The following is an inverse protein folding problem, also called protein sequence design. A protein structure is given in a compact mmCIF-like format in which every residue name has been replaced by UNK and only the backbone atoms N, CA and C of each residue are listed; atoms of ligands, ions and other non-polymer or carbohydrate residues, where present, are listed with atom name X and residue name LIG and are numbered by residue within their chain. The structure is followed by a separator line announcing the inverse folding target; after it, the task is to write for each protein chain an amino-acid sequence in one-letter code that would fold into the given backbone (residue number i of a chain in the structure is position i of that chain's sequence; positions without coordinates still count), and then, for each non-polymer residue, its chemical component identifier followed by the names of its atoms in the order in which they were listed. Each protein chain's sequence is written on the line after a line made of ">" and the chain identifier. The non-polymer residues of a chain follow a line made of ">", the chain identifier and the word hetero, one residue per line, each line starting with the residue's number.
data_IF_643190737396
#
_entry.id   IF_643190737396
#
_cell.length_a   1.000
_cell.length_b   1.000
_cell.length_c   1.000
_cell.angle_alpha   90.00
_cell.angle_beta   90.00
_cell.angle_gamma   90.00
#
_symmetry.space_group_name_H-M   'P 1'
#
loop_
_entity.id
_entity.type
_entity.pdbx_description
1 polymer ?
#
# COMPACT_ATOMS: atom_id res chain seq x y z
N UNK A 1 -18.10 25.63 -27.69
CA UNK A 1 -18.02 25.78 -26.50
C UNK A 1 -17.98 24.21 -26.13
N UNK A 2 -16.64 23.75 -25.84
CA UNK A 2 -16.82 21.98 -25.19
C UNK A 2 -17.31 22.30 -23.79
N UNK A 3 -18.46 21.91 -22.85
CA UNK A 3 -18.31 22.00 -21.71
C UNK A 3 -18.01 20.81 -21.64
N UNK A 4 -17.23 20.86 -20.74
CA UNK A 4 -15.99 19.93 -20.16
C UNK A 4 -16.51 18.83 -19.07
N UNK A 5 -17.65 18.60 -19.01
CA UNK A 5 -18.36 17.41 -18.40
C UNK A 5 -17.90 16.25 -17.98
N UNK A 6 -16.90 16.29 -17.24
CA UNK A 6 -16.41 14.95 -17.30
C UNK A 6 -16.81 14.17 -16.68
N UNK A 7 -17.20 12.85 -16.92
CA UNK A 7 -18.10 11.63 -16.72
C UNK A 7 -18.26 11.75 -15.63
N UNK A 8 -19.41 11.02 -14.85
CA UNK A 8 -19.73 11.24 -13.40
C UNK A 8 -18.56 9.73 -12.87
N UNK A 9 -18.14 8.78 -14.11
CA UNK A 9 -17.21 7.79 -13.37
C UNK A 9 -16.41 8.56 -12.78
N UNK A 10 -15.78 9.40 -14.24
CA UNK A 10 -14.51 10.40 -14.09
C UNK A 10 -14.24 10.83 -12.84
N UNK A 11 -15.40 11.63 -12.28
CA UNK A 11 -15.40 12.70 -11.52
C UNK A 11 -15.54 11.41 -9.87
N UNK A 12 -16.05 10.59 -10.17
CA UNK A 12 -15.81 9.36 -9.00
C UNK A 12 -14.58 8.69 -8.86
N UNK A 13 -13.80 8.27 -9.74
CA UNK A 13 -12.47 8.18 -9.79
C UNK A 13 -11.40 9.08 -8.89
N UNK A 14 -11.29 10.18 -9.32
CA UNK A 14 -10.48 11.33 -8.83
C UNK A 14 -10.86 11.85 -8.10
N UNK A 15 -11.95 11.41 -7.32
CA UNK A 15 -12.53 12.11 -5.62
C UNK A 15 -12.03 10.48 -4.89
N UNK A 16 -11.83 9.44 -5.69
CA UNK A 16 -11.66 8.49 -5.01
C UNK A 16 -10.12 8.79 -4.32
N UNK A 17 -9.29 8.45 -5.74
CA UNK A 17 -8.05 9.01 -5.55
C UNK A 17 -7.50 9.92 -4.58
N UNK A 18 -8.55 10.92 -4.53
CA UNK A 18 -7.69 12.07 -4.19
C UNK A 18 -8.74 12.09 -2.47
N UNK A 19 -9.53 11.03 -1.85
CA UNK A 19 -9.52 10.50 -0.73
C UNK A 19 -8.55 9.87 -0.39
N UNK A 20 -7.82 9.00 -0.62
CA UNK A 20 -7.05 7.95 -0.73
C UNK A 20 -5.39 8.88 -0.62
N UNK A 21 -5.45 9.63 -1.42
CA UNK A 21 -4.40 10.38 -1.29
C UNK A 21 -3.75 11.23 -0.05
N UNK A 22 -4.84 11.89 0.31
CA UNK A 22 -5.25 12.83 1.38
C UNK A 22 -5.12 11.33 2.78
N UNK A 23 -5.46 10.05 2.63
CA UNK A 23 -5.40 9.41 3.57
C UNK A 23 -6.53 9.21 4.61
N UNK A 24 -7.12 9.36 3.93
CA UNK A 24 -8.91 8.22 4.14
C UNK A 24 -9.37 7.62 3.83
N UNK A 25 -9.78 6.61 4.74
CA UNK A 25 -10.68 5.16 4.21
C UNK A 25 -11.41 5.32 3.08
N UNK A 26 -11.34 5.50 2.23
CA UNK A 26 -11.96 5.49 1.31
C UNK A 26 -11.78 4.07 0.42
N UNK A 27 -13.03 3.47 0.38
CA UNK A 27 -13.36 2.16 -0.12
C UNK A 27 -14.47 2.23 -0.95
N UNK A 28 -13.98 2.39 -2.54
CA UNK A 28 -15.04 2.55 -3.22
C UNK A 28 -14.50 0.82 -4.50
N UNK A 29 -15.48 0.23 -4.93
CA UNK A 29 -15.45 -1.00 -5.72
C UNK A 29 -15.29 -0.47 -6.79
N UNK A 30 -14.00 -0.67 -7.30
CA UNK A 30 -14.17 -0.92 -9.15
C UNK A 30 -13.23 -1.87 -9.59
N UNK A 31 -13.41 -2.17 -11.14
CA UNK A 31 -13.51 -3.54 -11.43
C UNK A 31 -12.31 -3.01 -12.29
N UNK A 32 -11.03 -3.23 -11.70
CA UNK A 32 -9.41 -3.22 -12.69
C UNK A 32 -9.11 -4.26 -13.59
N UNK A 33 -9.30 -4.00 -14.16
CA UNK A 33 -8.68 -4.71 -16.04
C UNK A 33 -7.06 -5.49 -15.49
N UNK A 34 -7.59 -6.38 -14.55
CA UNK A 34 -6.51 -6.83 -13.99
C UNK A 34 -6.47 -8.56 -15.26
N UNK A 35 -7.03 -8.87 -15.68
CA UNK A 35 -7.39 -10.17 -16.40
C UNK A 35 -6.12 -10.57 -17.39
N UNK A 36 -5.12 -9.58 -17.91
CA UNK A 36 -4.22 -9.55 -18.26
C UNK A 36 -2.79 -10.12 -17.80
N UNK A 37 -3.01 -9.55 -16.63
CA UNK A 37 -1.68 -9.73 -15.43
C UNK A 37 -1.68 -11.43 -15.19
N UNK A 38 -0.36 -12.32 -14.51
CA UNK A 38 -0.38 -13.62 -14.09
C UNK A 38 -1.11 -13.61 -12.44
N UNK A 39 -1.38 -14.93 -12.81
CA UNK A 39 -2.67 -15.29 -11.65
C UNK A 39 -1.76 -15.34 -10.01
N UNK A 40 -0.43 -15.50 -10.32
CA UNK A 40 0.70 -14.93 -8.69
C UNK A 40 0.54 -13.33 -8.68
N UNK A 41 0.64 -12.61 -9.70
CA UNK A 41 0.74 -11.43 -9.75
C UNK A 41 -0.94 -10.85 -9.23
N UNK A 42 -2.08 -11.23 -9.94
CA UNK A 42 -3.52 -11.32 -9.43
C UNK A 42 -3.12 -11.31 -8.17
N UNK A 43 -2.77 -12.36 -7.30
CA UNK A 43 -2.98 -12.90 -6.24
C UNK A 43 -2.76 -11.85 -5.61
N UNK A 44 -1.10 -11.62 -5.33
CA UNK A 44 -0.27 -10.54 -4.48
C UNK A 44 -0.91 -9.27 -4.85
N UNK A 45 -1.75 -8.76 -5.80
CA UNK A 45 -2.56 -7.41 -6.16
C UNK A 45 -3.91 -7.53 -5.19
N UNK A 46 -4.36 -8.46 -4.85
CA UNK A 46 -5.66 -9.13 -4.12
C UNK A 46 -5.27 -8.59 -2.88
N UNK A 47 -4.52 -9.38 -2.53
CA UNK A 47 -3.89 -9.80 -0.85
C UNK A 47 -2.99 -8.28 -0.57
N UNK A 48 -2.96 -7.72 -1.22
CA UNK A 48 -2.52 -6.34 -0.69
C UNK A 48 -3.67 -5.27 -0.64
N UNK A 49 -4.80 -5.56 -1.80
CA UNK A 49 -5.55 -4.64 -1.91
C UNK A 49 -6.52 -4.34 -0.11
N UNK A 50 -6.27 -5.62 0.46
CA UNK A 50 -6.72 -5.82 1.65
C UNK A 50 -6.57 -4.78 3.03
N UNK A 51 -4.77 -4.59 2.58
CA UNK A 51 -4.17 -3.90 3.87
C UNK A 51 -4.73 -2.28 3.96
N UNK A 52 -5.61 -2.47 5.15
CA UNK A 52 -6.52 -1.25 5.35
C UNK A 52 -5.13 -0.12 5.61
N UNK A 53 -6.10 1.34 5.49
CA UNK A 53 -5.52 2.43 5.99
C UNK A 53 -4.88 2.54 7.03
N UNK A 54 -3.60 3.21 7.62
CA UNK A 54 -3.26 3.42 8.63
C UNK A 54 -2.36 2.13 8.89
N UNK A 55 -2.26 1.22 8.44
CA UNK A 55 -1.34 -0.03 8.41
C UNK A 55 -0.48 -0.37 7.37
N UNK A 56 0.16 -1.10 7.90
CA UNK A 56 1.43 -1.22 7.18
C UNK A 56 1.62 -2.96 7.02
N UNK A 57 2.13 -3.90 5.91
CA UNK A 57 2.58 -5.06 6.48
C UNK A 57 3.97 -5.52 5.45
N UNK A 58 4.31 -6.46 5.33
CA UNK A 58 5.58 -7.42 5.02
C UNK A 58 5.59 -7.70 3.95
N UNK A 59 7.02 -7.85 2.96
CA UNK A 59 6.82 -8.17 1.78
C UNK A 59 6.89 -10.08 2.07
N UNK A 60 7.11 -10.40 3.40
CA UNK A 60 7.14 -11.77 3.77
C UNK A 60 5.67 -12.34 4.24
N UNK A 61 5.12 -11.40 4.48
CA UNK A 61 3.67 -11.40 5.43
C UNK A 61 3.08 -12.00 4.27
N UNK A 62 2.96 -11.20 3.00
CA UNK A 62 2.40 -10.88 1.79
C UNK A 62 2.76 -13.07 0.83
N UNK A 63 3.86 -12.92 1.31
CA UNK A 63 4.62 -14.19 0.52
C UNK A 63 3.73 -15.39 1.37
N UNK A 64 3.94 -15.46 2.39
CA UNK A 64 3.52 -16.49 3.31
C UNK A 64 1.81 -16.62 3.10
N UNK A 65 0.88 -15.35 2.96
CA UNK A 65 -0.03 -15.82 2.57
C UNK A 65 -0.62 -16.07 1.33
N UNK A 66 0.34 -15.75 0.57
CA UNK A 66 0.15 -16.07 -1.19
C UNK A 66 0.70 -17.10 -1.73
N UNK A 67 1.65 -17.70 -0.85
CA UNK A 67 2.91 -18.28 -1.71
C UNK A 67 4.35 -17.33 -2.14
N UNK A 68 5.02 -18.04 -2.42
CA UNK A 68 6.33 -17.28 -3.35
C UNK A 68 7.24 -16.64 -2.34
N UNK A 69 7.81 -15.84 -2.87
CA UNK A 69 8.93 -15.48 -1.98
C UNK A 69 9.20 -13.75 -1.76
N UNK A 70 9.05 -13.10 -0.27
CA UNK A 70 9.40 -11.39 -0.61
C UNK A 70 10.00 -10.59 -1.95
N UNK A 71 10.65 -11.43 -1.94
CA UNK A 71 11.42 -11.25 -3.57
C UNK A 71 10.62 -10.72 -4.40
N UNK A 72 9.84 -11.55 -5.11
CA UNK A 72 8.86 -12.01 -5.88
C UNK A 72 7.42 -10.97 -5.80
N UNK A 73 6.91 -10.75 -4.03
CA UNK A 73 6.02 -10.11 -3.96
C UNK A 73 6.73 -8.53 -4.38
N UNK A 74 8.15 -8.42 -3.86
CA UNK A 74 8.80 -7.03 -4.33
C UNK A 74 8.38 -6.71 -5.85
N UNK A 75 8.44 -7.58 -6.68
CA UNK A 75 8.93 -7.11 -7.71
C UNK A 75 7.34 -6.92 -8.64
N UNK A 76 6.29 -7.60 -7.96
CA UNK A 76 4.72 -7.21 -8.04
C UNK A 76 4.16 -6.35 -7.68
N UNK A 77 5.27 -5.22 -6.28
CA UNK A 77 4.77 -4.38 -5.83
C UNK A 77 5.47 -3.14 -6.78
N UNK A 78 6.40 -3.55 -7.21
CA UNK A 78 7.64 -2.14 -8.63
C UNK A 78 6.85 -2.47 -9.68
N UNK A 79 6.22 -2.92 -10.43
CA UNK A 79 5.15 -3.24 -11.55
C UNK A 79 3.42 -3.35 -10.99
N UNK A 80 3.51 -2.80 -10.14
CA UNK A 80 1.43 -2.54 -9.68
C UNK A 80 1.06 -1.43 -10.95
N UNK A 81 0.23 -2.25 -11.35
CA UNK A 81 -0.33 -1.10 -12.80
C UNK A 81 -1.50 -0.03 -11.95
N UNK A 82 -1.89 -0.04 -10.92
CA UNK A 82 -3.08 0.11 -10.05
C UNK A 82 -2.51 0.86 -8.57
N UNK A 83 -1.28 1.99 -8.83
CA UNK A 83 -0.81 2.99 -7.21
C UNK A 83 -1.79 3.24 -6.47
N UNK A 84 -1.91 3.60 -5.55
CA UNK A 84 -3.00 3.93 -4.35
C UNK A 84 -4.27 3.10 -4.50
N UNK A 85 -5.18 2.94 -5.18
CA UNK A 85 -6.02 1.58 -5.39
C UNK A 85 -6.00 0.59 -4.82
N UNK A 86 -4.75 -0.20 -4.80
CA UNK A 86 -3.89 -0.94 -4.62
C UNK A 86 -2.81 -0.45 -4.04
N UNK A 87 -2.58 -0.23 -2.69
CA UNK A 87 -1.57 0.12 -1.51
C UNK A 87 -0.45 -0.24 -1.39
N UNK A 88 0.38 -0.50 -2.85
CA UNK A 88 1.80 -0.95 -2.98
C UNK A 88 2.77 -0.19 -1.77
N UNK A 89 2.39 1.02 -1.43
CA UNK A 89 2.78 1.66 -0.32
C UNK A 89 2.86 0.99 0.95
N UNK A 90 2.15 0.40 1.17
CA UNK A 90 2.40 0.10 2.42
C UNK A 90 2.77 -1.27 2.67
N UNK A 91 3.41 -1.59 1.80
CA UNK A 91 4.14 -3.02 2.01
C UNK A 91 6.09 -2.51 2.15
N UNK A 92 6.14 -3.62 3.10
CA UNK A 92 7.59 -2.47 3.82
C UNK A 92 8.37 -4.14 3.46
N UNK A 93 9.40 -3.57 4.07
CA UNK A 93 10.57 -4.63 5.02
C UNK A 93 10.18 -4.93 6.15
N UNK A 94 10.65 -6.53 6.53
CA UNK A 94 9.63 -6.97 7.75
C UNK A 94 10.75 -6.03 9.59
N UNK A 95 11.98 -5.47 8.66
CA UNK A 95 12.57 -4.91 9.76
C UNK A 95 12.57 -3.24 9.90
N UNK A 96 10.79 -3.04 9.46
CA UNK A 96 10.14 -1.78 9.61
C UNK A 96 11.05 -0.71 8.73
N UNK A 97 12.09 -1.09 7.64
CA UNK A 97 12.58 -0.19 6.53
C UNK A 97 11.73 -0.14 5.44
N UNK A 98 11.33 1.00 5.39
CA UNK A 98 10.23 1.47 4.26
C UNK A 98 10.58 0.58 2.31
N UNK A 99 11.68 0.11 2.72
CA UNK A 99 12.26 -0.48 1.23
C UNK A 99 11.83 0.32 0.26
N UNK A 100 12.39 -0.16 -1.13
CA UNK A 100 11.55 0.48 -2.45
C UNK A 100 10.43 0.98 -2.87
N UNK A 101 10.13 1.67 -3.61
CA UNK A 101 9.52 2.47 -4.61
C UNK A 101 9.14 3.23 -5.41
N UNK A 102 8.30 2.81 -6.61
CA UNK A 102 8.91 3.11 -7.79
C UNK A 102 8.63 4.91 -8.03
N UNK A 103 7.71 5.68 -7.51
CA UNK A 103 7.97 7.25 -7.16
C UNK A 103 9.18 7.31 -6.33
N UNK A 104 9.50 6.71 -5.51
CA UNK A 104 10.67 7.27 -4.44
C UNK A 104 10.28 7.34 -3.23
N UNK A 105 11.05 7.02 -2.12
CA UNK A 105 10.70 6.83 -0.55
C UNK A 105 9.82 7.65 0.20
N UNK A 106 10.27 9.12 -0.11
CA UNK A 106 9.51 10.25 -0.24
C UNK A 106 8.24 10.79 -0.67
N UNK A 107 7.95 10.30 -1.18
CA UNK A 107 6.55 10.08 -1.61
C UNK A 107 5.51 9.16 -1.05
N UNK A 108 6.39 7.50 -1.29
CA UNK A 108 5.70 6.30 0.19
C UNK A 108 5.74 7.04 1.50
N UNK A 109 6.78 7.63 2.19
CA UNK A 109 6.59 8.26 3.53
C UNK A 109 5.16 9.22 3.96
N UNK A 110 5.49 10.17 2.85
CA UNK A 110 4.17 10.94 2.54
C UNK A 110 3.06 10.62 2.60
N UNK A 111 2.76 9.84 1.74
CA UNK A 111 1.37 9.09 1.53
C UNK A 111 1.23 8.54 2.93
N UNK A 112 2.13 7.61 3.56
CA UNK A 112 1.99 6.87 4.50
C UNK A 112 1.55 7.97 6.08
N UNK A 113 1.95 8.95 6.10
CA UNK A 113 2.00 10.34 7.13
C UNK A 113 1.12 10.45 6.97
N UNK A 114 -0.22 10.75 6.13
CA UNK A 114 -1.36 11.24 5.66
C UNK A 114 -2.56 10.26 6.29
N UNK A 115 -1.68 8.57 6.23
CA UNK A 115 -2.54 8.13 6.62
C UNK A 115 -2.33 6.72 8.30
N UNK A 116 -1.95 8.15 8.85
CA UNK A 116 -1.55 8.26 10.74
C UNK A 116 -3.07 7.96 11.14
N UNK A 117 -2.93 6.83 12.61
CA UNK A 117 -4.38 6.85 12.64
C UNK A 117 -4.38 6.96 14.43
N UNK A 118 -3.34 7.02 14.84
CA UNK A 118 -3.10 6.76 16.18
C UNK A 118 -3.35 5.42 16.52
N UNK A 119 -3.17 4.45 15.68
CA UNK A 119 -3.38 2.99 16.24
C UNK A 119 -2.24 2.64 17.11
N UNK A 120 -2.24 2.03 17.75
CA UNK A 120 -1.23 0.97 19.04
C UNK A 120 -1.19 -0.14 18.99
N UNK A 121 -1.79 -1.35 18.36
CA UNK A 121 -1.70 -2.52 17.86
C UNK A 121 -1.72 -3.29 16.48
N UNK A 122 -0.69 -4.20 16.32
CA UNK A 122 -1.23 -4.87 15.28
C UNK A 122 -2.27 -5.35 15.38
N UNK A 123 -2.81 -6.04 14.12
CA UNK A 123 -3.80 -6.94 13.77
C UNK A 123 -3.42 -7.94 12.39
N UNK A 124 -4.97 -8.90 12.59
CA UNK A 124 -4.79 -9.88 10.97
C UNK A 124 -5.98 -9.30 10.30
N UNK A 125 -5.28 -9.49 9.06
CA UNK A 125 -6.51 -9.33 7.98
C UNK A 125 -6.37 -10.44 7.33
N UNK A 126 -7.65 -11.29 6.99
CA UNK A 126 -7.93 -12.78 5.97
C UNK A 126 -7.87 -12.17 5.11
N UNK A 127 -6.91 -12.91 4.24
CA UNK A 127 -6.79 -13.60 3.01
C UNK A 127 -6.92 -14.80 2.40
N UNK A 128 -8.26 -15.26 1.96
CA UNK A 128 -8.73 -16.36 1.48
C UNK A 128 -8.11 -17.55 3.30
N UNK A 129 -8.08 -18.79 3.02
CA UNK A 129 -7.65 -19.49 3.87
C UNK A 129 -6.33 -19.24 4.86
N UNK A 130 -5.53 -17.71 5.02
CA UNK A 130 -4.59 -17.24 5.26
C UNK A 130 -4.58 -16.09 6.14
N UNK A 131 -3.77 -15.40 6.82
CA UNK A 131 -4.13 -13.80 6.97
C UNK A 131 -2.45 -13.58 7.18
N UNK A 132 -2.68 -12.19 7.39
CA UNK A 132 -1.87 -11.52 6.97
C UNK A 132 -1.46 -10.37 8.51
N UNK A 133 -0.25 -10.38 9.10
CA UNK A 133 0.13 -9.62 9.88
C UNK A 133 0.01 -8.09 9.06
N UNK A 134 -0.24 -6.86 10.09
CA UNK A 134 -0.34 -5.87 10.02
C UNK A 134 -0.35 -4.93 11.14
N UNK A 135 0.74 -3.42 10.78
CA UNK A 135 1.20 -3.26 11.85
C UNK A 135 1.24 -1.57 11.50
N UNK A 136 0.59 -1.06 12.56
CA UNK A 136 0.56 0.41 12.56
C UNK A 136 1.69 1.25 11.86
N UNK A 137 1.11 2.25 11.29
CA UNK A 137 1.81 3.09 10.13
C UNK A 137 3.09 4.28 11.10
N UNK A 138 2.98 4.15 12.18
CA UNK A 138 3.12 5.14 13.14
C UNK A 138 4.79 4.06 14.02
N UNK A 139 4.87 2.99 13.41
CA UNK A 139 5.46 2.08 13.64
C UNK A 139 7.26 2.51 12.93
N UNK A 140 6.75 2.30 11.83
CA UNK A 140 7.63 2.19 10.28
C UNK A 140 8.27 3.49 10.65
N UNK A 141 6.85 5.00 10.63
CA UNK A 141 7.15 6.45 11.09
C UNK A 141 8.62 6.77 11.63
N UNK A 142 8.06 6.11 13.15
CA UNK A 142 8.95 6.73 14.31
C UNK A 142 10.34 5.92 14.24
N UNK A 143 10.44 5.04 13.28
CA UNK A 143 11.77 4.03 13.35
C UNK A 143 12.33 4.73 12.10
N UNK A 144 11.97 5.15 11.08
CA UNK A 144 12.52 5.90 10.27
C UNK A 144 12.93 7.34 10.35
N UNK A 145 12.43 8.34 11.37
CA UNK A 145 13.11 9.45 11.85
C UNK A 145 13.97 9.23 13.05
N UNK A 146 13.98 8.20 13.67
CA UNK A 146 14.95 8.06 14.94
C UNK A 146 16.26 7.69 14.03
N UNK A 147 16.36 6.90 12.62
CA UNK A 147 17.41 6.34 12.03
C UNK A 147 18.12 7.58 11.14
N UNK A 148 16.98 8.62 10.81
CA UNK A 148 17.34 9.21 9.48
C UNK A 148 18.20 10.55 10.35
N UNK A 149 18.03 10.89 11.99
CA UNK A 149 18.56 11.70 12.91
C UNK A 149 19.92 11.03 12.90
N UNK A 150 19.95 9.85 13.41
CA UNK A 150 21.61 9.01 13.75
C UNK A 150 22.21 8.88 12.60
N UNK A 151 21.59 9.00 11.18
CA UNK A 151 22.67 9.25 9.94
C UNK A 151 22.85 10.58 9.81
N UNK A 152 22.41 10.85 10.07
CA UNK A 152 23.21 13.04 9.93
C UNK A 152 23.94 13.63 10.63
N UNK A 153 24.50 12.84 11.78
CA UNK A 153 25.58 13.00 13.02
C UNK A 153 26.54 12.79 12.90
N UNK A 154 26.74 11.71 11.47
CA UNK A 154 28.19 10.78 10.92
C UNK A 154 28.25 12.36 9.65
#
# INVERSE_FOLDING_TARGET
>A
EYSNIASEFAKQVISTLRDIYNGKGASRSFSLAAEHLSEYTRRVLSATSLIPTGYVTSYGAIAEAVGGSPRAVGKVMMSNPFPLIIPCHRVIAADFTPGGYGEGIEVKLGILSREKRGFLSEKSVSVDDAYIRVFPVEILLNKYEKRSIVGRKK
#
